data_IF_672565479361
#
_entry.id   IF_672565479361
#
_cell.length_a   1.000
_cell.length_b   1.000
_cell.length_c   1.000
_cell.angle_alpha   90.00
_cell.angle_beta   90.00
_cell.angle_gamma   90.00
#
_symmetry.space_group_name_H-M   'P 1'
#
loop_
_entity.id
_entity.type
_entity.pdbx_description
1 polymer ?
#
# COMPACT_ATOMS: atom_id res chain seq x y z
N UNK A 1 -1.80 17.37 23.58
CA UNK A 1 -1.94 16.35 22.51
C UNK A 1 -2.99 15.59 22.73
N UNK A 2 -3.75 15.63 21.85
CA UNK A 2 -5.20 14.72 22.09
C UNK A 2 -4.94 13.40 21.87
N UNK A 3 -4.88 12.21 22.48
CA UNK A 3 -4.55 10.78 22.28
C UNK A 3 -6.05 10.14 21.56
N UNK A 4 -5.85 10.00 20.25
CA UNK A 4 -6.57 9.69 19.53
C UNK A 4 -7.87 8.58 20.32
N UNK A 5 -8.48 9.00 20.58
CA UNK A 5 -9.73 7.82 21.48
C UNK A 5 -9.12 6.74 20.59
N UNK A 6 -8.51 6.10 21.52
CA UNK A 6 -8.30 3.97 20.86
C UNK A 6 -9.76 3.68 21.20
N UNK A 7 -10.15 3.05 20.49
CA UNK A 7 -11.25 2.00 19.92
C UNK A 7 -11.23 0.51 19.88
N UNK A 8 -12.13 0.07 21.18
CA UNK A 8 -12.24 -1.27 21.21
C UNK A 8 -12.40 -2.28 19.88
N UNK A 9 -11.97 -3.22 19.58
CA UNK A 9 -12.19 -3.97 18.53
C UNK A 9 -11.51 -5.90 19.07
N UNK A 10 -12.58 -6.50 18.72
CA UNK A 10 -12.50 -7.87 18.81
C UNK A 10 -12.44 -8.77 17.61
N UNK A 11 -10.97 -9.72 17.17
CA UNK A 11 -10.25 -10.09 16.04
C UNK A 11 -9.83 -11.13 16.42
N UNK A 12 -10.55 -12.48 15.86
CA UNK A 12 -9.41 -13.95 15.88
C UNK A 12 -8.29 -13.64 14.96
N UNK A 13 -7.55 -14.61 15.70
CA UNK A 13 -5.97 -14.86 14.74
C UNK A 13 -5.97 -16.28 14.80
N UNK A 14 -5.51 -16.97 13.48
CA UNK A 14 -5.07 -18.34 13.72
C UNK A 14 -4.03 -18.31 14.86
N UNK A 15 -4.29 -19.50 15.35
CA UNK A 15 -3.35 -19.94 16.56
C UNK A 15 -1.95 -19.45 16.88
N UNK A 16 -1.25 -20.00 15.50
CA UNK A 16 0.32 -19.91 15.15
C UNK A 16 0.75 -18.38 14.72
N UNK A 17 -0.44 -17.53 13.70
CA UNK A 17 -0.27 -16.12 13.81
C UNK A 17 -0.25 -15.73 15.51
N UNK A 18 -1.15 -15.58 16.09
CA UNK A 18 -0.98 -15.49 17.78
C UNK A 18 0.01 -15.18 18.65
N UNK A 19 0.62 -16.84 18.44
CA UNK A 19 2.06 -17.15 19.42
C UNK A 19 3.03 -15.95 18.26
N UNK A 20 2.85 -16.21 16.67
CA UNK A 20 4.22 -15.32 16.51
C UNK A 20 3.92 -14.15 16.91
N UNK A 21 2.61 -13.05 16.94
CA UNK A 21 2.31 -11.68 17.26
C UNK A 21 2.89 -11.53 18.76
N UNK A 22 2.55 -12.42 19.41
CA UNK A 22 2.84 -12.40 20.62
C UNK A 22 4.47 -12.16 20.91
N UNK A 23 5.51 -13.23 20.22
CA UNK A 23 6.62 -13.54 20.26
C UNK A 23 7.44 -12.18 19.63
N UNK A 24 6.59 -11.59 18.90
CA UNK A 24 6.83 -10.63 17.96
C UNK A 24 6.48 -9.17 19.25
N UNK A 25 5.88 -9.24 19.40
CA UNK A 25 5.64 -8.14 20.92
C UNK A 25 6.47 -8.10 21.93
N UNK A 26 6.74 -9.29 22.35
CA UNK A 26 7.72 -9.63 23.21
C UNK A 26 9.12 -8.66 22.97
N UNK A 27 9.57 -9.86 21.91
CA UNK A 27 10.75 -9.50 21.36
C UNK A 27 10.65 -7.37 20.69
N UNK A 28 10.17 -6.63 20.87
CA UNK A 28 9.96 -5.72 20.47
C UNK A 28 9.26 -4.49 21.27
N UNK A 29 9.29 -4.69 22.60
CA UNK A 29 8.79 -4.23 23.81
C UNK A 29 7.86 -3.04 23.25
N UNK A 30 6.91 -4.07 22.48
CA UNK A 30 5.39 -3.37 21.71
C UNK A 30 4.08 -4.29 22.40
N UNK A 31 3.04 -3.54 21.87
CA UNK A 31 1.76 -4.19 22.03
C UNK A 31 1.07 -5.27 21.18
N UNK A 32 0.30 -6.10 20.69
CA UNK A 32 -0.25 -6.87 19.86
C UNK A 32 -0.83 -6.00 18.99
N UNK A 33 -1.75 -4.63 19.80
CA UNK A 33 -2.28 -3.60 19.33
C UNK A 33 -1.57 -2.45 18.14
N UNK A 34 -0.37 -1.91 18.93
CA UNK A 34 0.54 -1.22 18.36
C UNK A 34 0.83 -2.08 17.13
N UNK A 35 1.57 -3.04 16.96
CA UNK A 35 1.95 -3.59 15.91
C UNK A 35 1.08 -3.91 14.82
N UNK A 36 -0.56 -4.55 15.18
CA UNK A 36 -1.53 -4.43 14.23
C UNK A 36 -2.01 -3.06 13.66
N UNK A 37 -2.08 -2.23 14.58
CA UNK A 37 -2.29 -1.09 14.36
C UNK A 37 -1.66 -0.43 13.05
N UNK A 38 -0.02 -0.63 13.43
CA UNK A 38 0.69 -0.09 12.41
C UNK A 38 0.67 -1.28 11.16
N UNK A 39 0.44 -2.37 11.22
CA UNK A 39 0.31 -3.27 9.89
C UNK A 39 -1.01 -2.19 9.37
N UNK A 40 -1.92 -2.03 9.85
CA UNK A 40 -3.31 -1.77 9.27
C UNK A 40 -2.84 -0.29 8.71
N UNK A 41 -2.09 0.56 9.11
CA UNK A 41 -1.82 2.26 8.89
C UNK A 41 -0.71 1.81 7.67
N UNK A 42 0.08 0.81 7.52
CA UNK A 42 0.82 0.46 6.71
C UNK A 42 0.03 0.24 4.75
N UNK A 43 -1.13 -0.53 5.38
CA UNK A 43 -1.93 -1.16 4.15
C UNK A 43 -2.72 -0.36 3.61
N UNK A 44 -3.04 0.66 4.72
CA UNK A 44 -4.20 1.72 4.31
C UNK A 44 -3.28 3.09 3.52
N UNK A 45 -2.04 2.71 3.56
CA UNK A 45 -1.32 4.26 2.87
C UNK A 45 -0.90 3.31 1.40
N UNK A 46 -0.68 1.89 1.80
CA UNK A 46 -0.29 1.78 0.25
C UNK A 46 -1.71 1.67 -0.37
N UNK A 47 -2.58 1.70 -0.02
CA UNK A 47 -4.03 1.86 -1.20
C UNK A 47 -4.40 2.90 -1.61
N UNK A 48 -3.85 4.04 -0.35
CA UNK A 48 -3.58 5.76 -1.02
C UNK A 48 -2.81 5.77 -1.71
N UNK A 49 -1.69 5.19 -1.72
CA UNK A 49 -0.78 5.08 -3.27
C UNK A 49 -1.39 5.00 -4.18
N UNK A 50 -1.32 3.81 -4.13
CA UNK A 50 -2.37 2.89 -5.54
C UNK A 50 -3.14 3.79 -5.96
N UNK A 51 -4.27 4.60 -5.11
CA UNK A 51 -5.48 5.56 -5.68
C UNK A 51 -4.23 6.99 -6.34
N UNK A 52 -3.52 7.02 -5.58
CA UNK A 52 -3.14 8.21 -5.82
C UNK A 52 -1.97 7.75 -7.46
N UNK A 53 -1.73 6.74 -7.91
CA UNK A 53 -0.96 6.26 -8.96
C UNK A 53 -2.34 6.12 -9.66
N UNK A 54 -3.25 5.99 -9.80
CA UNK A 54 -4.24 5.94 -10.83
C UNK A 54 -4.31 7.69 -10.84
N UNK A 55 -4.81 8.35 -10.30
CA UNK A 55 -5.06 9.90 -10.64
C UNK A 55 -3.84 10.04 -11.22
N UNK A 56 -2.31 10.58 -10.31
CA UNK A 56 -1.13 10.67 -11.54
C UNK A 56 -1.84 10.00 -12.74
N UNK A 57 -1.97 8.89 -13.38
CA UNK A 57 -2.20 8.17 -14.43
C UNK A 57 -2.96 8.92 -15.50
N UNK A 58 -3.33 10.51 -14.96
CA UNK A 58 -3.50 11.38 -15.67
C UNK A 58 -2.42 11.58 -17.17
N UNK A 59 -3.17 10.98 -18.40
CA UNK A 59 -2.51 10.71 -19.41
C UNK A 59 -1.04 10.42 -19.60
N UNK A 60 -1.07 8.99 -19.87
CA UNK A 60 -0.44 8.15 -20.69
C UNK A 60 -0.97 8.91 -21.69
N UNK A 61 -0.72 9.34 -22.66
CA UNK A 61 -1.24 9.56 -24.08
C UNK A 61 -1.85 8.35 -24.82
N UNK A 62 -3.12 7.90 -25.03
CA UNK A 62 -2.88 6.58 -25.95
C UNK A 62 -2.38 6.36 -27.07
N UNK A 63 -1.42 6.26 -27.42
CA UNK A 63 -0.49 6.66 -29.32
C UNK A 63 -1.26 5.48 -29.76
N UNK A 64 -1.66 6.19 -30.87
CA UNK A 64 -2.26 4.82 -31.70
C UNK A 64 -0.92 4.52 -32.49
N UNK A 65 -1.43 3.38 -32.95
CA UNK A 65 -0.64 2.54 -34.38
C UNK A 65 0.22 3.20 -34.96
N UNK A 66 -0.89 4.26 -35.65
CA UNK A 66 0.04 4.80 -36.87
C UNK A 66 0.69 6.26 -36.26
N UNK A 67 0.50 7.05 -34.85
CA UNK A 67 1.39 7.69 -34.44
C UNK A 67 2.99 7.16 -33.87
N UNK A 68 2.65 6.12 -33.52
CA UNK A 68 3.72 5.28 -33.04
C UNK A 68 4.73 5.28 -34.35
N UNK A 69 4.30 4.56 -35.47
CA UNK A 69 4.95 4.16 -36.78
C UNK A 69 5.40 5.62 -37.53
N UNK A 70 4.40 7.17 -37.41
CA UNK A 70 5.11 8.27 -37.76
C UNK A 70 5.92 8.24 -37.08
N UNK A 71 6.22 8.38 -35.68
CA UNK A 71 7.29 8.90 -34.70
C UNK A 71 8.42 8.01 -35.36
N UNK A 72 8.43 6.73 -35.19
CA UNK A 72 9.73 5.97 -35.44
C UNK A 72 10.45 5.98 -36.87
N UNK A 73 9.15 6.11 -37.80
CA UNK A 73 9.77 7.07 -39.36
C UNK A 73 10.61 8.55 -39.56
N UNK A 74 10.00 8.90 -37.93
CA UNK A 74 10.28 10.71 -38.69
C UNK A 74 11.95 10.59 -37.43
N UNK A 75 12.38 8.97 -36.64
CA UNK A 75 13.59 9.39 -36.15
C UNK A 75 14.28 8.26 -36.79
N UNK A 76 13.82 8.12 -38.04
CA UNK A 76 15.19 7.50 -38.87
C UNK A 76 15.27 5.71 -38.26
N UNK A 77 14.34 5.11 -37.34
CA UNK A 77 14.48 4.32 -37.45
C UNK A 77 13.74 2.97 -38.22
N UNK A 78 12.47 3.33 -38.62
CA UNK A 78 12.13 2.65 -39.88
C UNK A 78 12.09 3.26 -40.74
#
# INVERSE_FOLDING_TARGET
MDKSKAKQASIYFDENIHKALRLKAAGTNRSISDIVNEAVKGLLAEDQKNLEAFEAQDYEPVVSYEDLLNDLKSEGKI
#
